data_IF_276281792936
#
_entry.id   IF_276281792936
#
_cell.length_a   1.000
_cell.length_b   1.000
_cell.length_c   1.000
_cell.angle_alpha   90.00
_cell.angle_beta   90.00
_cell.angle_gamma   90.00
#
_symmetry.space_group_name_H-M   'P 1'
#
loop_
_entity.id
_entity.type
_entity.pdbx_description
1 polymer ?
#
# COMPACT_ATOMS: atom_id res chain seq x y z
N UNK A 1 10.42 22.04 -21.67
CA UNK A 1 9.61 21.21 -22.02
C UNK A 1 10.20 20.25 -21.41
N UNK A 2 11.33 19.65 -21.52
CA UNK A 2 11.59 18.21 -20.86
C UNK A 2 11.34 18.17 -19.15
N UNK A 3 11.81 18.75 -18.03
CA UNK A 3 11.08 19.39 -17.29
C UNK A 3 9.75 18.18 -16.59
N UNK A 4 8.99 18.33 -17.27
CA UNK A 4 7.50 17.76 -17.47
C UNK A 4 7.35 16.39 -17.61
N UNK A 5 8.37 15.55 -18.61
CA UNK A 5 8.80 14.00 -18.53
C UNK A 5 9.81 13.06 -17.74
N UNK A 6 10.38 13.96 -16.71
CA UNK A 6 10.77 13.50 -15.60
C UNK A 6 9.90 13.01 -14.31
N UNK A 7 8.88 13.45 -14.12
CA UNK A 7 8.27 12.57 -12.79
C UNK A 7 7.45 11.18 -13.49
N UNK A 8 6.68 11.59 -14.94
CA UNK A 8 6.16 10.75 -15.89
C UNK A 8 7.11 9.37 -15.90
N UNK A 9 8.12 9.86 -16.15
CA UNK A 9 9.22 8.73 -16.48
C UNK A 9 9.61 7.56 -15.29
N UNK A 10 9.71 8.31 -14.21
CA UNK A 10 9.99 7.65 -12.39
C UNK A 10 8.35 6.86 -12.82
N UNK A 11 7.61 7.88 -12.51
CA UNK A 11 5.65 6.83 -12.56
C UNK A 11 6.30 5.36 -13.69
N UNK A 12 6.01 5.31 -14.95
CA UNK A 12 6.53 4.41 -15.86
C UNK A 12 7.77 3.41 -15.07
N UNK A 13 8.77 4.11 -14.30
CA UNK A 13 9.28 3.13 -13.21
C UNK A 13 9.31 2.77 -12.45
N UNK A 14 7.74 2.76 -11.28
CA UNK A 14 6.93 2.23 -10.77
C UNK A 14 6.15 1.37 -11.18
N UNK A 15 5.25 1.55 -12.41
CA UNK A 15 4.94 0.36 -13.19
C UNK A 15 5.62 -0.17 -14.06
N UNK A 16 6.67 -0.51 -14.31
CA UNK A 16 7.63 -1.49 -14.90
C UNK A 16 7.96 -2.20 -14.24
N UNK A 17 8.41 -1.79 -12.63
CA UNK A 17 8.91 -2.90 -11.40
C UNK A 17 7.78 -3.72 -11.03
N UNK A 18 6.62 -2.96 -10.74
CA UNK A 18 5.31 -3.43 -10.61
C UNK A 18 5.01 -4.49 -11.42
N UNK A 19 5.26 -4.95 -12.53
CA UNK A 19 4.82 -5.90 -13.70
C UNK A 19 5.77 -6.87 -13.59
N UNK A 20 7.17 -6.66 -13.79
CA UNK A 20 8.09 -7.81 -13.06
C UNK A 20 7.90 -8.37 -11.58
N UNK A 21 7.38 -7.51 -11.29
CA UNK A 21 6.88 -8.19 -9.76
C UNK A 21 5.68 -9.17 -10.13
N UNK A 22 4.77 -9.00 -10.93
CA UNK A 22 3.92 -9.85 -10.77
C UNK A 22 4.62 -11.20 -11.45
N UNK A 23 5.23 -10.94 -11.93
CA UNK A 23 5.71 -12.25 -13.20
C UNK A 23 6.49 -13.11 -11.66
N UNK A 24 7.37 -12.83 -11.26
CA UNK A 24 7.43 -13.65 -10.36
C UNK A 24 6.18 -13.96 -9.40
N UNK A 25 5.54 -13.37 -8.58
CA UNK A 25 4.37 -13.87 -7.98
C UNK A 25 3.51 -15.00 -9.03
N UNK A 26 3.49 -14.79 -10.06
CA UNK A 26 2.84 -16.05 -11.37
C UNK A 26 3.73 -17.48 -11.14
N UNK A 27 5.49 -16.87 -11.18
CA UNK A 27 6.06 -18.29 -11.17
C UNK A 27 6.33 -18.49 -9.58
N UNK A 28 4.93 -17.70 -8.49
CA UNK A 28 5.60 -18.88 -6.82
C UNK A 28 6.27 -18.28 -6.36
N UNK A 29 8.16 -17.43 -6.90
CA UNK A 29 8.33 -16.63 -5.56
C UNK A 29 7.79 -15.44 -5.07
N UNK A 30 6.78 -15.76 -4.16
CA UNK A 30 5.99 -14.60 -3.48
C UNK A 30 7.41 -14.04 -2.72
N UNK A 31 8.31 -14.51 -1.88
CA UNK A 31 9.54 -13.40 -1.62
C UNK A 31 10.07 -12.49 -2.31
N UNK A 32 10.66 -13.10 -3.48
CA UNK A 32 11.40 -11.97 -4.49
C UNK A 32 10.22 -10.82 -5.18
N UNK A 33 9.26 -11.17 -4.57
CA UNK A 33 8.28 -9.97 -5.35
C UNK A 33 8.08 -8.61 -4.21
N UNK A 34 9.00 -9.01 -2.83
CA UNK A 34 9.06 -7.79 -1.53
C UNK A 34 9.98 -6.85 -2.56
N UNK A 35 10.74 -7.46 -3.01
CA UNK A 35 12.14 -6.80 -3.75
C UNK A 35 11.53 -5.62 -4.83
N UNK A 36 10.68 -6.02 -5.63
CA UNK A 36 9.97 -5.15 -6.57
C UNK A 36 8.68 -4.35 -6.28
N UNK A 37 8.21 -4.45 -4.60
CA UNK A 37 7.03 -3.88 -4.73
C UNK A 37 8.04 -2.66 -4.05
N UNK A 38 9.34 -2.84 -3.15
CA UNK A 38 10.01 -2.07 -2.70
C UNK A 38 10.60 -0.88 -3.94
N UNK A 39 11.17 -1.39 -4.89
CA UNK A 39 11.45 -0.42 -5.84
C UNK A 39 10.23 0.24 -6.44
N UNK A 40 9.04 -0.48 -7.06
CA UNK A 40 7.93 0.38 -6.92
C UNK A 40 7.52 1.70 -6.05
N UNK A 41 7.71 1.20 -4.96
CA UNK A 41 7.53 2.55 -3.84
C UNK A 41 8.45 3.50 -3.84
N UNK A 42 10.06 3.00 -4.45
CA UNK A 42 10.63 4.46 -4.37
C UNK A 42 10.42 5.08 -5.65
N UNK A 43 10.52 4.39 -6.66
CA UNK A 43 9.94 5.36 -7.92
C UNK A 43 9.09 5.93 -7.75
N UNK A 44 7.49 5.30 -6.79
CA UNK A 44 6.23 6.02 -6.76
C UNK A 44 7.08 7.64 -5.67
N UNK A 45 7.33 6.93 -4.70
CA UNK A 45 8.32 8.55 -3.77
C UNK A 45 9.11 9.30 -4.80
N UNK A 46 9.69 9.10 -5.37
CA UNK A 46 10.21 9.77 -6.20
C UNK A 46 9.90 10.50 -7.55
N UNK A 47 8.71 9.97 -7.80
CA UNK A 47 7.86 11.28 -8.89
C UNK A 47 7.28 11.87 -8.27
N UNK A 48 7.11 11.85 -6.94
CA UNK A 48 5.70 12.88 -6.16
C UNK A 48 6.92 13.95 -5.98
N UNK A 49 8.29 13.85 -5.35
CA UNK A 49 9.16 14.31 -5.23
C UNK A 49 9.49 14.83 -6.28
N UNK A 50 9.60 14.71 -7.10
CA UNK A 50 10.54 15.27 -8.50
C UNK A 50 9.06 16.62 -9.27
N UNK A 51 8.33 15.88 -9.12
CA UNK A 51 6.63 16.90 -9.39
C UNK A 51 6.84 17.78 -8.54
N UNK A 52 6.80 17.46 -7.28
CA UNK A 52 6.58 19.08 -6.36
C UNK A 52 8.84 19.68 -6.40
N UNK A 53 9.39 19.05 -6.71
CA UNK A 53 10.81 20.41 -7.01
C UNK A 53 10.45 20.42 -7.70
N UNK A 54 10.25 20.35 -8.88
CA UNK A 54 10.11 20.68 -10.28
C UNK A 54 9.35 22.04 -10.88
N UNK A 55 7.74 22.00 -10.00
CA UNK A 55 7.15 22.61 -9.57
C UNK A 55 6.20 22.28 -10.98
N UNK A 56 6.00 20.92 -11.29
CA UNK A 56 5.49 20.31 -12.22
C UNK A 56 3.94 19.78 -12.00
N UNK A 57 3.41 20.29 -12.41
CA UNK A 57 1.95 19.44 -12.67
C UNK A 57 0.86 19.34 -13.46
N UNK A 58 0.66 18.36 -14.16
CA UNK A 58 -0.15 17.90 -15.14
C UNK A 58 -0.86 16.70 -15.45
N UNK A 59 -1.81 17.35 -15.90
CA UNK A 59 -3.30 15.94 -15.61
C UNK A 59 -3.02 14.39 -15.84
N UNK A 60 -1.94 14.76 -17.07
CA UNK A 60 -1.50 12.84 -17.81
C UNK A 60 -0.71 12.45 -16.47
N UNK A 61 0.15 12.87 -16.07
CA UNK A 61 0.90 12.88 -14.50
C UNK A 61 0.07 12.00 -13.32
N UNK A 62 -0.78 12.99 -13.48
CA UNK A 62 -1.69 12.28 -12.31
C UNK A 62 -2.34 10.70 -12.57
N UNK A 63 -3.08 10.91 -13.75
CA UNK A 63 -3.63 9.61 -14.15
C UNK A 63 -2.95 8.61 -14.45
N UNK A 64 -1.48 9.10 -14.96
CA UNK A 64 -0.44 8.16 -15.00
C UNK A 64 -0.47 7.38 -13.75
N UNK A 65 -0.07 7.72 -12.36
CA UNK A 65 0.05 7.61 -11.32
C UNK A 65 -0.64 6.75 -10.63
N UNK A 66 -2.14 7.13 -10.87
CA UNK A 66 -3.07 6.06 -10.84
C UNK A 66 -3.30 5.19 -11.29
N UNK A 67 -3.01 4.64 -12.51
CA UNK A 67 -2.67 3.33 -13.60
C UNK A 67 -1.26 3.17 -13.33
N UNK A 68 -0.61 3.42 -12.79
CA UNK A 68 0.85 2.80 -12.56
C UNK A 68 1.00 2.43 -11.14
N UNK A 69 0.16 3.13 -9.92
CA UNK A 69 -0.28 2.58 -8.60
C UNK A 69 -1.14 1.39 -8.89
N UNK A 70 -2.50 0.95 -9.69
CA UNK A 70 -3.41 0.10 -9.64
C UNK A 70 -2.61 -1.15 -9.94
N UNK A 71 -1.27 -1.38 -11.10
CA UNK A 71 -0.94 -2.17 -11.34
C UNK A 71 0.26 -2.76 -10.20
N UNK A 72 1.24 -1.86 -9.68
CA UNK A 72 2.08 -2.47 -8.31
C UNK A 72 1.27 -2.12 -7.14
N UNK A 73 0.58 -1.42 -7.09
CA UNK A 73 -0.06 -1.49 -5.59
C UNK A 73 -1.49 -2.39 -5.16
N UNK A 74 -2.11 -2.51 -6.64
CA UNK A 74 -3.37 -3.14 -6.56
C UNK A 74 -2.98 -4.85 -7.19
N UNK A 75 -2.87 -4.59 -8.31
CA UNK A 75 -3.45 -5.92 -9.05
C UNK A 75 -2.01 -6.97 -8.31
N UNK A 76 -0.35 -6.21 -8.34
CA UNK A 76 0.47 -7.09 -7.66
C UNK A 76 0.03 -7.68 -6.32
N UNK A 77 -0.80 -7.11 -5.16
CA UNK A 77 -0.68 -7.56 -4.11
C UNK A 77 -2.05 -8.51 -4.24
N UNK A 78 -3.52 -8.40 -5.70
CA UNK A 78 -4.21 -9.38 -5.72
C UNK A 78 -3.49 -10.55 -6.27
N UNK A 79 -2.32 -10.64 -6.98
CA UNK A 79 -1.89 -11.67 -7.43
C UNK A 79 -0.83 -12.28 -6.08
N UNK A 80 -0.31 -11.96 -5.82
CA UNK A 80 0.34 -12.39 -4.21
C UNK A 80 -0.81 -13.04 -3.18
N UNK A 81 -1.82 -12.35 -3.14
CA UNK A 81 -3.21 -13.20 -2.35
C UNK A 81 -3.81 -14.32 -2.87
N UNK A 82 -4.52 -14.42 -4.44
CA UNK A 82 -4.45 -15.04 -5.01
C UNK A 82 -3.09 -16.15 -4.85
N UNK A 83 -2.28 -16.19 -5.22
CA UNK A 83 -0.85 -17.82 -4.97
C UNK A 83 -1.26 -17.90 -3.56
N UNK A 84 -1.50 -17.32 -2.73
CA UNK A 84 -1.35 -18.16 -1.68
C UNK A 84 -3.32 -18.86 -1.22
N UNK A 85 -3.85 -17.82 -1.48
CA UNK A 85 -5.31 -18.99 -1.67
C UNK A 85 -5.22 -19.92 -2.39
N UNK A 86 -4.26 -20.23 -3.61
CA UNK A 86 -3.91 -21.58 -4.64
C UNK A 86 -3.47 -22.13 -3.47
N UNK A 87 -1.91 -22.00 -2.69
CA UNK A 87 -1.15 -22.40 -2.06
C UNK A 87 -2.04 -23.48 -0.80
N UNK A 88 -3.02 -22.53 -0.47
CA UNK A 88 -4.37 -23.11 0.72
C UNK A 88 -5.29 -24.09 0.41
N UNK A 89 -5.21 -24.28 -1.02
CA UNK A 89 -5.72 -26.05 -1.91
C UNK A 89 -7.51 -25.09 -1.91
N UNK A 90 -7.35 -23.51 -1.89
CA UNK A 90 -8.53 -22.92 -2.54
C UNK A 90 -9.52 -23.34 -3.64
N UNK A 91 -8.92 -23.92 -4.29
CA UNK A 91 -9.31 -24.01 -6.04
C UNK A 91 -9.92 -22.54 -6.60
N UNK A 92 -11.47 -22.50 -7.23
CA UNK A 92 -11.83 -21.25 -7.64
C UNK A 92 -11.83 -20.24 -6.38
N UNK A 93 -11.99 -20.39 -5.33
CA UNK A 93 -11.92 -19.24 -4.47
C UNK A 93 -10.39 -18.49 -4.31
N UNK A 94 -9.79 -19.17 -5.46
CA UNK A 94 -8.55 -18.00 -5.43
C UNK A 94 -8.13 -17.15 -6.09
N UNK A 95 -9.38 -16.89 -7.14
CA UNK A 95 -9.76 -15.45 -7.33
C UNK A 95 -10.29 -14.65 -6.63
N UNK A 96 -11.06 -14.86 -5.85
CA UNK A 96 -11.01 -14.01 -4.67
C UNK A 96 -9.89 -13.16 -4.05
N UNK A 97 -9.18 -13.27 -4.23
CA UNK A 97 -7.68 -12.01 -3.77
C UNK A 97 -7.58 -11.03 -5.15
N UNK A 98 -8.39 -11.37 -5.91
CA UNK A 98 -8.59 -10.15 -7.30
C UNK A 98 -9.50 -8.76 -6.35
N UNK A 99 -9.56 -9.45 -5.15
CA UNK A 99 -11.02 -8.15 -4.91
C UNK A 99 -10.19 -7.31 -4.55
N UNK A 100 -8.89 -7.18 -3.91
CA UNK A 100 -8.12 -6.85 -3.59
C UNK A 100 -7.48 -5.65 -4.30
N UNK A 101 -7.49 -6.11 -5.88
CA UNK A 101 -7.05 -5.34 -7.02
C UNK A 101 -8.35 -4.47 -7.45
N UNK A 102 -9.47 -4.71 -7.64
CA UNK A 102 -11.12 -4.48 -7.48
C UNK A 102 -10.81 -2.98 -6.73
N UNK A 103 -10.92 -3.32 -5.18
CA UNK A 103 -10.90 -2.75 -4.25
C UNK A 103 -9.63 -1.60 -4.05
N UNK A 104 -8.79 -1.74 -4.64
CA UNK A 104 -7.49 -0.71 -4.82
C UNK A 104 -7.78 0.30 -6.15
N UNK A 105 -8.54 -0.01 -7.16
CA UNK A 105 -8.76 0.83 -8.30
C UNK A 105 -10.23 1.57 -7.54
N UNK A 106 -10.90 1.26 -7.06
CA UNK A 106 -12.15 1.97 -6.64
C UNK A 106 -11.44 3.23 -5.64
N UNK A 107 -10.54 2.40 -4.83
CA UNK A 107 -9.89 3.65 -3.62
C UNK A 107 -8.79 4.62 -4.62
N UNK A 108 -8.59 4.51 -5.41
CA UNK A 108 -7.40 5.23 -6.23
C UNK A 108 -8.91 5.81 -6.97
N UNK A 109 -9.75 5.64 -7.35
CA UNK A 109 -10.63 6.41 -8.55
C UNK A 109 -10.93 7.03 -7.51
N UNK A 110 -11.79 7.00 -6.12
CA UNK A 110 -12.32 7.97 -5.42
C UNK A 110 -11.35 8.94 -4.84
N UNK A 111 -10.38 8.91 -4.68
CA UNK A 111 -8.75 9.70 -4.41
C UNK A 111 -9.35 10.69 -5.09
N UNK A 112 -9.17 10.68 -6.53
CA UNK A 112 -9.12 11.25 -7.46
C UNK A 112 -10.04 12.30 -7.41
N UNK A 113 -11.30 12.04 -7.04
CA UNK A 113 -12.64 12.93 -7.23
C UNK A 113 -13.02 13.57 -5.70
N UNK A 114 -12.61 12.90 -4.80
CA UNK A 114 -13.37 13.45 -3.52
C UNK A 114 -12.16 14.54 -2.92
N UNK A 115 -12.83 16.16 -2.81
CA UNK A 115 -12.18 17.25 -2.62
C UNK A 115 -11.78 17.56 -1.07
N UNK A 116 -12.61 16.24 -0.38
CA UNK A 116 -12.38 16.32 1.38
C UNK A 116 -11.10 15.76 1.63
N UNK A 117 -10.21 15.09 0.54
CA UNK A 117 -8.55 14.41 1.04
C UNK A 117 -7.51 15.38 0.63
N UNK A 118 -7.48 16.49 1.48
CA UNK A 118 -6.40 17.35 1.27
C UNK A 118 -5.04 17.33 1.87
N UNK A 119 -5.64 16.69 3.28
CA UNK A 119 -4.45 16.71 4.86
C UNK A 119 -4.34 15.07 4.97
N UNK A 120 -5.12 14.42 5.00
CA UNK A 120 -5.70 13.43 5.69
C UNK A 120 -5.93 12.27 4.27
N UNK A 121 -6.16 11.23 4.74
CA UNK A 121 -6.66 9.93 3.84
C UNK A 121 -8.11 9.52 4.05
N UNK A 122 -9.15 9.47 3.41
CA UNK A 122 -10.01 8.82 3.88
C UNK A 122 -9.92 7.21 3.43
N UNK A 123 -10.41 6.50 4.22
CA UNK A 123 -10.27 5.01 3.44
C UNK A 123 -8.39 4.72 3.79
N UNK A 124 -7.86 3.29 4.03
CA UNK A 124 -6.76 2.85 3.60
C UNK A 124 -5.74 3.32 2.19
N UNK A 125 -5.01 3.68 2.20
CA UNK A 125 -4.01 3.98 0.82
C UNK A 125 -3.29 2.51 0.65
N UNK A 126 -3.40 2.47 -0.67
CA UNK A 126 -2.61 1.11 -1.51
C UNK A 126 -1.42 0.61 -1.45
N UNK A 127 -0.04 1.45 -0.99
CA UNK A 127 0.70 1.47 -0.68
C UNK A 127 0.70 0.24 0.91
N UNK A 128 0.10 1.30 1.55
CA UNK A 128 -0.07 0.29 3.12
C UNK A 128 -0.23 -1.16 3.15
N UNK A 129 -1.38 -1.17 2.27
CA UNK A 129 -2.13 -2.17 1.82
C UNK A 129 -1.32 -3.51 1.23
N UNK A 130 -0.44 -3.13 0.42
CA UNK A 130 0.40 -3.28 -0.29
C UNK A 130 1.40 -4.11 0.68
N UNK A 131 1.77 -2.87 1.44
CA UNK A 131 3.23 -3.88 2.21
C UNK A 131 2.59 -4.67 3.19
N UNK A 132 1.27 -5.22 3.76
CA UNK A 132 0.78 -5.72 4.67
C UNK A 132 0.43 -6.85 4.26
N UNK A 133 0.19 -6.88 2.65
CA UNK A 133 0.11 -8.35 1.70
C UNK A 133 1.14 -9.10 1.11
N UNK A 134 2.20 -8.04 1.04
CA UNK A 134 3.48 -8.80 0.69
C UNK A 134 4.34 -9.31 2.08
N UNK A 135 4.36 -9.13 2.97
CA UNK A 135 4.59 -9.48 4.43
C UNK A 135 3.96 -10.82 4.74
N UNK A 136 2.95 -11.37 4.15
CA UNK A 136 2.13 -12.82 4.42
C UNK A 136 3.05 -13.64 3.92
N UNK A 137 3.51 -14.04 2.77
CA UNK A 137 4.22 -14.92 2.39
C UNK A 137 5.59 -14.97 3.17
N UNK A 138 6.08 -13.96 4.06
CA UNK A 138 6.88 -14.32 4.57
C UNK A 138 6.86 -14.88 6.17
N UNK A 139 5.53 -14.75 6.42
CA UNK A 139 5.02 -15.20 7.78
C UNK A 139 4.14 -16.73 7.62
N UNK A 140 4.62 -17.54 6.46
CA UNK A 140 3.92 -18.85 6.30
C UNK A 140 4.50 -19.79 7.56
N UNK A 141 5.96 -19.87 7.54
CA UNK A 141 6.74 -20.47 8.42
C UNK A 141 6.33 -20.55 9.50
N UNK A 142 5.73 -19.04 10.03
CA UNK A 142 5.68 -19.00 11.50
C UNK A 142 3.81 -19.19 12.07
N UNK A 143 2.88 -19.29 11.04
CA UNK A 143 1.63 -19.67 11.12
C UNK A 143 0.73 -20.38 10.38
N UNK A 144 0.60 -21.25 10.79
CA UNK A 144 -0.31 -22.56 10.29
C UNK A 144 -1.95 -21.82 9.77
N UNK A 145 -2.32 -20.84 10.10
CA UNK A 145 -3.55 -19.66 10.10
C UNK A 145 -3.34 -19.07 8.70
N UNK A 146 -2.07 -18.99 8.07
CA UNK A 146 -1.73 -18.49 6.64
C UNK A 146 -1.97 -19.20 6.13
N UNK A 147 -1.94 -21.17 5.88
CA UNK A 147 -2.23 -21.78 5.05
C UNK A 147 -3.68 -22.52 5.32
N UNK A 148 -4.97 -21.89 6.03
CA UNK A 148 -5.51 -21.66 6.13
C UNK A 148 -6.01 -20.79 4.96
N UNK A 149 -7.50 -21.54 4.12
CA UNK A 149 -8.22 -20.46 3.04
C UNK A 149 -9.07 -19.84 3.36
N UNK A 150 -9.73 -20.13 4.70
CA UNK A 150 -11.39 -19.27 4.98
C UNK A 150 -10.40 -17.93 5.90
N UNK A 151 -9.35 -18.08 6.74
CA UNK A 151 -8.59 -17.29 7.38
C UNK A 151 -7.93 -16.57 6.36
N UNK A 152 -7.36 -16.16 5.12
CA UNK A 152 -6.95 -15.86 3.50
C UNK A 152 -7.94 -14.69 2.95
N UNK A 153 -9.30 -15.80 2.79
CA UNK A 153 -10.51 -14.93 2.48
C UNK A 153 -10.79 -14.35 3.26
N UNK A 154 -10.92 -13.88 4.86
CA UNK A 154 -11.27 -13.00 5.59
C UNK A 154 -10.52 -12.01 5.81
N UNK A 155 -9.31 -12.23 5.48
CA UNK A 155 -8.21 -11.38 5.25
C UNK A 155 -8.67 -10.34 4.06
N UNK A 156 -8.89 -10.97 2.76
CA UNK A 156 -9.26 -10.39 1.20
C UNK A 156 -10.15 -9.72 1.63
N UNK A 157 -10.97 -10.00 2.44
CA UNK A 157 -12.95 -9.22 2.13
C UNK A 157 -12.01 -7.97 3.86
N UNK A 158 -11.47 -8.26 4.60
CA UNK A 158 -11.30 -7.13 5.81
C UNK A 158 -10.40 -5.86 4.85
N UNK A 159 -9.37 -6.34 4.21
CA UNK A 159 -8.43 -5.62 3.46
C UNK A 159 -8.76 -4.78 2.36
N UNK A 160 -9.54 -5.42 1.56
CA UNK A 160 -10.38 -5.00 0.43
C UNK A 160 -11.69 -3.86 1.25
N UNK A 161 -12.27 -4.02 2.02
CA UNK A 161 -13.44 -2.86 3.14
C UNK A 161 -12.36 -1.99 3.26
N UNK A 162 -11.06 -2.19 4.09
CA UNK A 162 -10.54 -1.07 4.68
C UNK A 162 -10.00 0.11 3.66
N UNK A 163 -9.89 -0.88 2.38
CA UNK A 163 -9.39 0.44 1.31
C UNK A 163 -10.58 1.39 0.48
N UNK A 164 -11.96 1.15 0.97
CA UNK A 164 -12.81 1.93 0.71
C UNK A 164 -13.26 2.71 1.90
N UNK A 165 -13.59 1.97 2.73
CA UNK A 165 -13.78 2.34 4.49
C UNK A 165 -13.75 4.36 3.86
N UNK A 166 -14.95 4.48 5.60
CA UNK A 166 -14.65 6.00 5.52
C UNK A 166 -13.52 6.77 6.98
N UNK A 167 -13.15 5.42 6.97
CA UNK A 167 -12.02 5.52 8.46
C UNK A 167 -10.54 7.16 7.92
N UNK A 168 -11.11 7.58 8.51
CA UNK A 168 -9.90 9.28 8.49
C UNK A 168 -8.39 8.12 9.23
N UNK A 169 -7.74 8.71 8.05
CA UNK A 169 -6.24 8.11 8.79
C UNK A 169 -5.13 9.73 8.31
N UNK A 170 -4.24 9.88 9.12
CA UNK A 170 -3.52 10.79 9.26
C UNK A 170 -2.42 10.28 7.71
N UNK A 171 -2.36 11.57 7.32
CA UNK A 171 -1.15 11.04 5.94
C UNK A 171 0.64 11.87 7.07
N UNK A 172 1.34 11.09 6.25
CA UNK A 172 2.53 10.85 6.73
C UNK A 172 3.17 11.89 6.41
N UNK A 173 2.54 13.08 5.73
CA UNK A 173 2.98 14.38 5.51
C UNK A 173 3.13 15.19 6.85
N UNK A 174 4.52 16.07 6.98
CA UNK A 174 4.27 17.16 8.26
C UNK A 174 4.11 18.78 7.98
N UNK A 175 3.15 19.07 8.19
CA UNK A 175 2.81 20.49 7.64
C UNK A 175 3.54 21.23 8.05
N UNK A 176 3.65 21.22 9.81
CA UNK A 176 4.89 22.11 10.26
C UNK A 176 5.35 21.19 11.22
N UNK A 177 6.43 21.27 11.33
CA UNK A 177 7.81 20.48 12.15
C UNK A 177 7.15 20.63 13.68
N UNK A 178 6.24 20.88 14.24
CA UNK A 178 5.92 21.20 15.43
C UNK A 178 4.94 19.99 16.34
N UNK A 179 6.18 19.12 17.37
CA UNK A 179 5.98 18.19 18.05
C UNK A 179 4.38 17.94 18.66
N UNK A 180 3.77 19.15 19.28
CA UNK A 180 1.88 19.18 19.59
C UNK A 180 1.28 18.88 18.60
N UNK A 181 1.55 19.10 17.34
CA UNK A 181 0.73 18.86 16.47
C UNK A 181 1.18 17.65 15.52
N UNK A 182 2.05 16.93 15.59
CA UNK A 182 2.47 15.81 14.87
C UNK A 182 2.64 14.38 16.16
N UNK A 183 3.02 14.61 17.37
CA UNK A 183 3.54 13.71 18.30
C UNK A 183 2.94 12.18 18.13
N UNK A 184 1.80 11.94 17.46
CA UNK A 184 1.07 10.90 17.37
C UNK A 184 2.34 10.24 16.09
N UNK A 185 1.87 11.35 14.89
CA UNK A 185 3.11 10.97 13.68
C UNK A 185 3.92 10.20 14.23
N UNK A 186 4.91 11.27 15.00
CA UNK A 186 6.27 10.96 15.29
C UNK A 186 6.56 9.99 16.02
N UNK A 187 5.57 9.30 16.94
CA UNK A 187 5.67 7.67 17.94
C UNK A 187 5.43 6.96 17.07
N UNK A 188 4.22 6.96 16.36
CA UNK A 188 4.08 5.49 15.30
C UNK A 188 5.36 5.54 14.36
N UNK A 189 5.96 6.51 14.03
CA UNK A 189 7.06 6.61 12.97
C UNK A 189 8.32 5.39 13.97
N UNK A 190 8.36 6.00 15.16
CA UNK A 190 9.67 5.52 15.86
C UNK A 190 9.56 4.20 16.18
N UNK A 191 8.12 4.24 16.65
CA UNK A 191 7.66 2.89 17.17
C UNK A 191 7.72 1.69 15.83
N UNK A 192 7.16 2.08 14.48
CA UNK A 192 7.40 1.34 13.34
C UNK A 192 8.80 0.87 12.90
N UNK A 193 9.48 1.72 12.83
CA UNK A 193 11.27 1.78 12.42
C UNK A 193 11.53 0.73 13.74
N UNK A 194 11.41 0.33 15.41
CA UNK A 194 11.83 -0.24 15.96
C UNK A 194 11.39 -1.20 15.57
N UNK A 195 9.81 -1.04 15.07
CA UNK A 195 9.41 -2.93 15.00
C UNK A 195 10.31 -3.32 13.24
N UNK A 196 10.21 -2.93 12.79
CA UNK A 196 10.96 -3.03 11.51
C UNK A 196 12.28 -3.76 12.20
N UNK A 197 13.22 -3.12 12.39
CA UNK A 197 14.31 -3.63 13.23
C UNK A 197 14.48 -4.70 13.18
N UNK A 198 13.74 -5.01 14.44
CA UNK A 198 13.61 -5.98 15.29
C UNK A 198 12.74 -7.77 14.99
N UNK A 199 11.75 -7.53 14.37
CA UNK A 199 10.70 -8.06 13.28
C UNK A 199 11.16 -8.27 11.93
N UNK A 200 11.12 -7.20 11.09
CA UNK A 200 11.62 -7.57 9.76
C UNK A 200 9.97 -7.36 9.26
N UNK A 201 10.07 -7.88 8.22
CA UNK A 201 9.02 -8.23 7.61
C UNK A 201 7.03 -8.64 8.45
N UNK A 202 7.51 -9.35 9.51
CA UNK A 202 6.62 -9.81 10.34
C UNK A 202 6.17 -8.12 11.70
N UNK A 203 6.90 -6.99 11.01
CA UNK A 203 6.72 -6.41 12.17
C UNK A 203 5.03 -5.06 10.79
N UNK A 204 5.35 -5.71 9.63
CA UNK A 204 4.50 -5.15 8.89
C UNK A 204 2.95 -4.85 9.16
N UNK A 205 2.15 -6.23 9.33
CA UNK A 205 1.26 -6.33 9.77
C UNK A 205 0.60 -5.69 11.23
N UNK A 206 1.55 -5.61 12.33
CA UNK A 206 1.50 -5.04 13.63
C UNK A 206 1.65 -3.15 13.17
N UNK A 207 2.46 -3.07 12.48
CA UNK A 207 2.34 -1.70 11.80
C UNK A 207 1.07 -0.88 11.32
N UNK A 208 0.58 -1.69 10.53
CA UNK A 208 -0.94 -1.47 9.73
C UNK A 208 -1.90 -1.28 10.96
N UNK A 209 -2.05 -2.48 11.81
CA UNK A 209 -2.69 -2.21 13.17
C UNK A 209 -2.83 -0.79 14.03
N UNK A 210 -0.94 -0.56 14.12
CA UNK A 210 -0.73 0.99 14.84
C UNK A 210 -1.23 1.91 13.78
N UNK A 211 -1.18 1.81 12.52
CA UNK A 211 -0.95 3.09 11.46
C UNK A 211 -2.68 3.75 12.38
N UNK A 212 -3.54 2.57 12.18
CA UNK A 212 -5.34 2.58 12.17
C UNK A 212 -5.69 3.11 13.76
N UNK A 213 -4.89 2.90 14.50
CA UNK A 213 -5.19 2.82 15.94
C UNK A 213 -4.50 4.15 16.25
N UNK A 214 -3.34 4.93 16.12
CA UNK A 214 -2.78 5.94 16.28
C UNK A 214 -3.62 6.97 15.33
N UNK A 215 -3.92 6.50 14.23
CA UNK A 215 -4.81 7.26 13.16
C UNK A 215 -6.06 7.92 13.81
N UNK A 216 -6.80 6.65 14.52
CA UNK A 216 -8.16 6.99 15.59
C UNK A 216 -7.84 7.70 16.62
N UNK A 217 -6.68 7.71 17.01
CA UNK A 217 -6.20 8.28 18.81
C UNK A 217 -6.06 9.88 18.58
N UNK A 218 -5.39 10.62 17.13
CA UNK A 218 -4.63 11.23 16.71
C UNK A 218 -5.87 12.30 16.06
N UNK A 219 -7.25 11.75 15.45
CA UNK A 219 -8.51 12.22 15.55
C UNK A 219 -9.39 12.67 16.23
N UNK A 220 -9.03 12.06 17.56
CA UNK A 220 -10.35 11.86 18.89
C UNK A 220 -9.27 13.39 19.23
N UNK A 221 -8.37 13.29 19.68
CA UNK A 221 -7.47 14.08 20.50
C UNK A 221 -7.28 15.43 19.88
N UNK A 222 -6.91 15.46 18.72
CA UNK A 222 -6.32 16.69 18.18
C UNK A 222 -7.81 17.90 17.95
N UNK A 223 -8.65 17.48 18.29
CA UNK A 223 -10.23 18.63 18.35
C UNK A 223 -9.78 19.87 19.76
#
# INVERSE_FOLDING_TARGET
MIKKHIPNMLTCGNLFSGSIGIVYAFNGDLKTVAFFVIISGVFDFFDGFAARLLHVKSDIGKELDSLADVISFGFLPGVIMYQLLLNANAGLLAYAGFLITIFSALRLAKFNIDTRQTEEFIGLNTPMNTFFIISLPYLLDYSSLLANTYFLLAITITVSYLLISELKLFSMKMNKLSWEANKYKFIFLILSIVLLAFLKFAALPIVLILYILFSQIHFKYSK
#
